data_IF_801332248004
#
_entry.id   IF_801332248004
#
_cell.length_a   1.000
_cell.length_b   1.000
_cell.length_c   1.000
_cell.angle_alpha   90.00
_cell.angle_beta   90.00
_cell.angle_gamma   90.00
#
_symmetry.space_group_name_H-M   'P 1'
#
loop_
_entity.id
_entity.type
_entity.pdbx_description
1 polymer ?
#
# COMPACT_ATOMS: atom_id res chain seq x y z
N UNK A 1 -9.83 19.68 2.00
CA UNK A 1 -11.11 19.48 2.89
C UNK A 1 -11.00 17.72 3.06
N UNK A 2 -11.87 17.41 4.26
CA UNK A 2 -11.53 15.98 5.18
C UNK A 2 -12.87 15.03 4.23
N UNK A 3 -12.75 14.09 3.85
CA UNK A 3 -13.90 12.92 3.42
C UNK A 3 -14.26 12.48 4.99
N UNK A 4 -15.71 11.85 5.07
CA UNK A 4 -16.28 11.11 6.33
C UNK A 4 -15.47 9.96 6.70
N UNK A 5 -14.78 9.34 7.29
CA UNK A 5 -14.03 8.44 7.42
C UNK A 5 -14.96 6.91 7.20
N UNK A 6 -15.92 7.15 8.53
CA UNK A 6 -16.58 6.08 8.65
C UNK A 6 -18.05 5.74 7.42
N UNK A 7 -18.38 7.03 6.98
CA UNK A 7 -18.78 6.61 5.85
C UNK A 7 -17.67 5.59 4.68
N UNK A 8 -16.69 6.58 4.67
CA UNK A 8 -15.93 5.99 3.46
C UNK A 8 -15.27 4.47 3.97
N UNK A 9 -15.62 4.03 5.01
CA UNK A 9 -15.13 2.17 5.84
C UNK A 9 -16.50 1.51 5.16
N UNK A 10 -17.77 2.15 5.79
CA UNK A 10 -18.98 1.75 5.49
C UNK A 10 -18.99 1.34 4.04
N UNK A 11 -19.14 1.88 3.25
CA UNK A 11 -19.44 1.93 1.72
C UNK A 11 -18.33 1.24 1.12
N UNK A 12 -16.83 0.71 1.49
CA UNK A 12 -15.81 -0.38 1.21
C UNK A 12 -15.67 -1.31 1.85
N UNK A 13 -17.01 -1.84 2.53
CA UNK A 13 -16.97 -2.82 3.37
C UNK A 13 -15.92 -3.31 4.30
N UNK A 14 -15.49 -2.01 5.40
CA UNK A 14 -14.76 -2.41 6.13
C UNK A 14 -15.20 -1.51 7.15
N UNK A 15 -14.83 -3.05 8.28
CA UNK A 15 -15.38 -2.61 9.43
C UNK A 15 -14.33 -1.79 10.58
N UNK A 16 -14.49 -0.20 11.32
CA UNK A 16 -13.02 -0.07 11.70
C UNK A 16 -12.68 -0.83 12.77
N UNK A 17 -13.60 -1.64 14.07
CA UNK A 17 -13.28 -1.82 14.95
C UNK A 17 -12.54 -3.29 14.85
N UNK A 18 -12.26 -3.72 13.29
CA UNK A 18 -11.58 -4.59 13.21
C UNK A 18 -9.93 -4.47 12.63
N UNK A 19 -10.02 -3.08 12.37
CA UNK A 19 -8.41 -2.54 11.86
C UNK A 19 -7.59 -2.78 13.00
N UNK A 20 -8.30 -2.59 14.72
CA UNK A 20 -7.49 -2.67 15.59
C UNK A 20 -6.30 -3.84 16.20
N UNK A 21 -6.83 -5.17 14.83
CA UNK A 21 -6.39 -6.38 15.10
C UNK A 21 -5.21 -5.82 13.82
N UNK A 22 -3.72 -5.99 14.14
CA UNK A 22 -2.22 -5.42 13.28
C UNK A 22 -2.15 -6.46 12.19
N UNK A 23 -2.58 -8.41 12.47
CA UNK A 23 -2.69 -8.69 11.75
C UNK A 23 -3.53 -8.92 10.86
N UNK A 24 -4.88 -8.37 11.09
CA UNK A 24 -5.97 -8.84 10.01
C UNK A 24 -5.78 -8.47 8.33
N UNK A 25 -6.04 -9.64 7.84
CA UNK A 25 -5.70 -9.00 6.63
C UNK A 25 -7.04 -8.36 5.16
N UNK A 26 -6.32 -7.07 5.48
CA UNK A 26 -8.02 -6.62 4.35
C UNK A 26 -7.46 -6.89 3.14
N UNK A 27 -9.01 -7.28 2.34
CA UNK A 27 -9.08 -8.08 0.88
C UNK A 27 -8.69 -6.62 -0.33
N UNK A 28 -7.64 -7.07 -1.03
CA UNK A 28 -7.50 -6.14 -1.81
C UNK A 28 -8.46 -5.11 -2.52
N UNK A 29 -9.69 -5.76 -2.40
CA UNK A 29 -10.57 -5.01 -3.55
C UNK A 29 -11.22 -3.81 -2.50
N UNK A 30 -11.48 -4.06 -1.35
CA UNK A 30 -11.86 -3.63 -0.18
C UNK A 30 -10.94 -2.06 -0.40
N UNK A 31 -9.59 -2.51 0.10
CA UNK A 31 -8.53 -1.69 0.46
C UNK A 31 -8.49 -0.60 -0.80
N UNK A 32 -8.65 -1.00 -2.12
CA UNK A 32 -8.54 -0.25 -3.12
C UNK A 32 -10.07 0.41 -3.69
N UNK A 33 -11.17 -0.17 -2.92
CA UNK A 33 -12.08 0.79 -2.66
C UNK A 33 -12.06 2.12 -1.93
N UNK A 34 -11.88 2.01 -0.64
CA UNK A 34 -11.10 2.94 0.51
C UNK A 34 -10.72 4.14 -0.08
N UNK A 35 -9.59 3.88 -1.31
CA UNK A 35 -8.53 5.01 -1.62
C UNK A 35 -9.60 5.65 -2.53
N UNK A 36 -10.74 4.91 -3.69
CA UNK A 36 -11.06 5.34 -4.75
C UNK A 36 -12.45 6.03 -4.01
N UNK A 37 -12.89 5.89 -2.87
CA UNK A 37 -14.04 6.50 -1.95
C UNK A 37 -13.33 7.95 -1.60
N UNK A 38 -12.41 7.78 -1.19
CA UNK A 38 -11.49 8.90 -0.25
C UNK A 38 -11.25 10.04 -1.38
N UNK A 39 -10.91 9.78 -2.77
CA UNK A 39 -10.52 10.66 -3.66
C UNK A 39 -11.74 11.06 -4.40
N UNK A 40 -12.93 10.45 -4.58
CA UNK A 40 -14.09 11.54 -4.79
C UNK A 40 -14.54 11.96 -3.73
N UNK A 41 -14.50 11.51 -2.41
CA UNK A 41 -15.40 12.16 -0.88
C UNK A 41 -14.61 13.43 -0.78
N UNK A 42 -13.14 13.81 -0.82
CA UNK A 42 -12.29 14.56 -0.63
C UNK A 42 -12.40 15.66 -1.88
N UNK A 43 -12.39 15.17 -2.83
CA UNK A 43 -12.57 16.07 -4.42
C UNK A 43 -10.87 16.34 -4.31
N UNK A 44 -10.56 15.32 -4.47
CA UNK A 44 -8.88 14.85 -4.42
C UNK A 44 -8.36 14.05 -5.32
N UNK A 45 -8.18 13.99 -6.91
CA UNK A 45 -7.92 12.82 -7.64
C UNK A 45 -6.71 12.06 -7.34
N UNK A 46 -5.40 12.84 -7.01
CA UNK A 46 -4.21 12.47 -6.40
C UNK A 46 -4.16 12.10 -4.80
N UNK A 47 -5.18 11.66 -4.36
CA UNK A 47 -5.53 10.84 -3.09
C UNK A 47 -4.36 10.37 -3.02
N UNK A 48 -4.01 9.11 -3.57
CA UNK A 48 -3.49 8.18 -3.28
C UNK A 48 -2.08 8.52 -3.26
N UNK A 49 -1.68 9.53 -3.94
CA UNK A 49 -0.16 10.54 -4.44
C UNK A 49 0.29 10.75 -3.04
N UNK A 50 -0.81 11.89 -2.58
CA UNK A 50 -0.49 11.96 -0.92
C UNK A 50 -0.43 11.50 0.21
N UNK A 51 -1.52 10.60 0.22
CA UNK A 51 -1.50 9.57 1.02
C UNK A 51 -0.13 8.64 1.32
N UNK A 52 0.64 8.10 0.07
CA UNK A 52 1.02 7.42 0.12
C UNK A 52 2.78 8.15 0.71
N UNK A 53 2.63 9.40 0.22
CA UNK A 53 4.03 10.34 0.58
C UNK A 53 4.39 10.49 2.11
N UNK A 54 3.10 10.24 3.24
CA UNK A 54 3.14 9.86 4.58
C UNK A 54 4.43 8.27 4.88
N UNK A 55 4.25 7.69 3.88
CA UNK A 55 4.54 6.03 4.31
C UNK A 55 6.15 6.10 4.57
N UNK A 56 6.89 5.97 5.66
CA UNK A 56 8.10 5.49 5.86
C UNK A 56 8.55 4.25 5.76
N UNK A 57 9.29 3.54 4.88
CA UNK A 57 9.55 2.24 4.65
C UNK A 57 9.15 1.18 6.25
N UNK A 58 9.65 1.57 7.68
CA UNK A 58 9.20 1.12 8.29
C UNK A 58 7.67 0.90 8.86
N UNK A 59 7.19 1.65 8.16
CA UNK A 59 5.06 1.60 8.07
C UNK A 59 4.85 0.33 7.58
N UNK A 60 5.66 0.01 6.51
CA UNK A 60 5.48 -1.52 5.56
C UNK A 60 5.65 -2.56 6.80
N UNK A 61 6.22 -2.45 7.89
CA UNK A 61 6.07 -3.79 8.61
C UNK A 61 7.59 -4.39 8.02
N UNK A 62 7.95 -5.57 7.80
CA UNK A 62 8.51 -6.59 7.91
C UNK A 62 9.41 -6.19 6.06
N UNK A 63 8.41 -6.17 5.34
CA UNK A 63 9.16 -5.60 4.24
C UNK A 63 9.62 -4.77 3.85
N UNK A 64 9.45 -3.76 4.36
CA UNK A 64 10.15 -2.55 4.89
C UNK A 64 10.94 -2.36 5.19
N UNK A 65 11.63 -3.16 6.17
CA UNK A 65 12.90 -3.93 6.80
C UNK A 65 13.46 -4.30 6.30
N UNK A 66 13.05 -5.19 5.51
CA UNK A 66 14.15 -6.30 4.35
C UNK A 66 14.35 -5.02 3.36
N UNK A 67 13.70 -4.26 2.61
CA UNK A 67 14.36 -3.05 2.26
C UNK A 67 15.49 -2.19 2.91
N UNK A 68 15.55 -1.78 3.76
CA UNK A 68 16.38 -0.86 4.48
C UNK A 68 17.48 -1.42 5.38
N UNK A 69 17.32 -2.95 5.62
CA UNK A 69 18.39 -3.79 6.08
C UNK A 69 19.49 -4.32 4.79
N UNK A 70 19.24 -4.17 3.47
CA UNK A 70 19.55 -4.36 2.72
C UNK A 70 21.34 -4.55 2.51
N UNK A 71 21.91 -4.66 2.18
CA UNK A 71 23.14 -3.94 1.62
C UNK A 71 23.51 -3.07 0.45
N UNK A 72 22.78 -3.37 -0.60
CA UNK A 72 22.92 -2.14 -1.77
C UNK A 72 21.32 -2.03 -1.91
N UNK A 73 21.18 -0.54 -2.90
CA UNK A 73 20.02 -0.54 -3.39
C UNK A 73 19.50 -1.39 -4.30
N UNK A 74 20.06 -1.95 -5.13
CA UNK A 74 19.50 -2.66 -6.33
C UNK A 74 19.54 -4.42 -4.89
N UNK A 75 20.01 -4.78 -4.50
CA UNK A 75 19.61 -5.88 -3.43
C UNK A 75 18.40 -4.99 -2.48
N UNK A 76 18.05 -4.10 -1.98
CA UNK A 76 17.06 -4.05 -1.44
C UNK A 76 15.71 -4.01 -2.46
N UNK A 77 15.97 -3.75 -3.67
CA UNK A 77 14.97 -3.95 -4.57
C UNK A 77 14.74 -5.17 -5.48
N UNK A 78 15.19 -5.94 -5.47
CA UNK A 78 15.05 -7.63 -5.43
C UNK A 78 14.33 -8.40 -4.02
N UNK A 79 15.03 -7.59 -3.35
CA UNK A 79 14.48 -8.17 -1.96
C UNK A 79 12.87 -7.98 -1.93
N UNK A 80 13.02 -6.68 -1.55
CA UNK A 80 11.32 -6.23 -1.77
C UNK A 80 10.47 -7.25 -3.14
N UNK A 81 10.76 -6.67 -3.74
CA UNK A 81 10.10 -7.33 -5.42
C UNK A 81 9.82 -9.12 -4.36
N UNK A 82 11.08 -10.00 -4.19
CA UNK A 82 10.65 -11.23 -3.77
C UNK A 82 9.64 -11.28 -2.12
N UNK A 83 9.51 -10.78 -1.47
CA UNK A 83 9.23 -10.66 -0.46
C UNK A 83 7.61 -10.32 -0.55
N UNK A 84 7.11 -9.29 -1.85
CA UNK A 84 6.48 -8.44 -1.89
C UNK A 84 4.92 -9.46 -2.02
N UNK A 85 4.80 -10.53 -2.46
CA UNK A 85 3.74 -11.88 -2.59
C UNK A 85 3.27 -12.44 -0.89
N UNK A 86 3.89 -12.05 -0.04
CA UNK A 86 3.93 -12.44 1.37
C UNK A 86 3.33 -11.04 2.07
N UNK A 87 3.86 -9.79 1.27
CA UNK A 87 3.18 -8.66 2.06
C UNK A 87 1.83 -8.53 1.46
N UNK A 88 1.35 -8.42 0.69
CA UNK A 88 0.33 -7.84 0.09
C UNK A 88 -0.02 -9.01 -1.58
N UNK A 89 -1.41 -9.58 -0.97
CA UNK A 89 -1.64 -10.53 -1.78
C UNK A 89 -2.63 -9.82 -3.08
N UNK A 90 -3.25 -10.82 -3.99
CA UNK A 90 -4.02 -10.15 -5.19
C UNK A 90 -3.00 -9.23 -6.01
N UNK A 91 -2.04 -9.24 -5.79
CA UNK A 91 -1.28 -8.30 -6.86
C UNK A 91 0.16 -9.13 -7.47
N UNK A 92 0.65 -7.90 -8.33
CA UNK A 92 1.40 -9.03 -8.86
C UNK A 92 3.21 -7.37 -9.17
N UNK A 93 4.23 -7.79 -8.04
CA UNK A 93 4.98 -7.17 -8.27
C UNK A 93 6.06 -7.81 -9.01
N UNK A 94 6.96 -6.72 -10.24
CA UNK A 94 8.34 -7.78 -10.56
C UNK A 94 9.06 -6.89 -10.69
N UNK A 95 10.30 -6.81 -10.83
CA UNK A 95 11.80 -5.75 -10.77
C UNK A 95 12.00 -7.07 -12.56
N UNK A 96 12.22 -5.81 -13.76
CA UNK A 96 12.64 -6.12 -15.21
C UNK A 96 13.83 -5.19 -15.50
N UNK A 97 14.83 -5.56 -15.90
CA UNK A 97 15.94 -4.97 -16.89
C UNK A 97 15.29 -4.94 -17.87
N UNK A 98 15.35 -3.46 -18.60
CA UNK A 98 14.46 -2.72 -19.82
C UNK A 98 16.02 -2.72 -20.59
N UNK A 99 17.53 -3.05 -20.35
CA UNK A 99 17.99 -2.58 -21.41
C UNK A 99 18.26 -1.42 -21.46
N UNK A 100 19.75 -1.18 -21.96
CA UNK A 100 19.56 0.55 -21.99
C UNK A 100 18.59 1.81 -22.80
N UNK A 101 17.99 2.31 -21.90
CA UNK A 101 17.03 3.24 -23.04
C UNK A 101 17.70 4.07 -23.55
N UNK A 102 17.94 4.45 -25.24
CA UNK A 102 18.24 5.41 -25.84
C UNK A 102 17.45 6.41 -25.65
#
# INVERSE_FOLDING_TARGET
QGGDVDRIFGISGIDPERLASPTLSLGLVNYCRVLEEAARHSGFDNFGLHYGRQFKPQSLGLIGYIGLCSATLEQALHNVVNAFPWHQHDTLTRLVDKGECW
#
